data_IF_950801862170
#
_entry.id   IF_950801862170
#
_cell.length_a   1.000
_cell.length_b   1.000
_cell.length_c   1.000
_cell.angle_alpha   90.00
_cell.angle_beta   90.00
_cell.angle_gamma   90.00
#
_symmetry.space_group_name_H-M   'P 1'
#
loop_
_entity.id
_entity.type
_entity.pdbx_description
1 polymer ?
#
# COMPACT_ATOMS: atom_id res chain seq x y z
N UNK A 1 6.28 3.76 28.34
CA UNK A 1 7.60 2.86 28.25
C UNK A 1 8.86 3.60 28.00
N UNK A 2 9.69 3.71 28.85
CA UNK A 2 11.02 4.28 28.39
C UNK A 2 11.76 3.21 28.14
N UNK A 3 12.49 3.49 26.56
CA UNK A 3 13.41 2.54 26.09
C UNK A 3 14.88 2.73 26.76
N UNK A 4 15.62 2.55 27.52
CA UNK A 4 17.30 2.90 27.98
C UNK A 4 18.03 2.17 26.74
N UNK A 5 18.48 3.49 25.85
CA UNK A 5 19.71 2.64 24.47
C UNK A 5 20.88 3.00 25.70
N UNK A 6 21.83 2.44 25.27
CA UNK A 6 23.20 2.60 25.65
C UNK A 6 24.14 2.29 24.38
N UNK A 7 24.55 3.65 24.55
CA UNK A 7 25.54 4.22 23.39
C UNK A 7 26.43 2.88 22.98
N UNK A 8 26.69 2.02 24.07
CA UNK A 8 27.92 1.02 23.78
C UNK A 8 27.74 -0.05 23.69
N UNK A 9 26.54 -0.19 23.29
CA UNK A 9 25.67 -1.55 22.72
C UNK A 9 26.15 -2.14 21.72
N UNK A 10 26.40 -3.48 21.45
CA UNK A 10 27.41 -3.85 20.35
C UNK A 10 25.72 -4.10 19.18
N UNK A 11 25.28 -3.72 18.88
CA UNK A 11 24.12 -3.75 18.50
C UNK A 11 23.47 -1.97 17.70
N UNK A 12 24.47 -1.04 18.78
CA UNK A 12 24.03 0.14 18.56
C UNK A 12 25.28 0.56 16.85
N UNK A 13 24.80 1.01 16.15
CA UNK A 13 25.34 1.26 15.16
C UNK A 13 25.73 2.98 14.90
N UNK A 14 27.37 3.34 15.39
CA UNK A 14 27.39 4.79 15.27
C UNK A 14 27.56 4.93 13.85
N UNK A 15 26.80 6.23 13.56
CA UNK A 15 26.65 6.14 11.89
C UNK A 15 27.74 7.29 11.84
N UNK A 16 28.21 8.14 12.61
CA UNK A 16 28.85 9.45 12.82
C UNK A 16 28.13 10.64 12.28
N UNK A 17 28.35 11.55 11.53
CA UNK A 17 27.85 12.80 10.95
C UNK A 17 27.55 12.37 9.59
N UNK A 18 26.38 11.75 9.35
CA UNK A 18 25.98 11.72 7.96
C UNK A 18 25.49 13.35 7.64
N UNK A 19 25.84 13.24 6.22
CA UNK A 19 24.88 13.83 5.91
C UNK A 19 23.50 13.41 5.68
N UNK A 20 22.38 14.29 5.99
CA UNK A 20 21.01 13.61 5.52
C UNK A 20 21.08 13.58 3.67
N UNK A 21 20.34 12.57 3.23
CA UNK A 21 20.31 11.98 2.20
C UNK A 21 19.25 13.44 1.42
N UNK A 22 19.78 13.78 0.21
CA UNK A 22 18.94 14.65 -0.36
C UNK A 22 17.69 14.91 -0.38
N UNK A 23 16.55 15.26 -0.03
CA UNK A 23 15.35 15.26 -0.52
C UNK A 23 14.42 16.51 -1.30
N UNK A 24 13.36 16.46 -1.57
CA UNK A 24 12.58 17.34 -2.13
C UNK A 24 10.92 17.54 -1.53
N UNK A 25 10.42 18.13 -0.92
CA UNK A 25 9.20 18.32 -0.69
C UNK A 25 8.46 18.81 -1.76
N UNK A 26 7.55 17.71 -1.99
CA UNK A 26 6.34 17.73 -2.89
C UNK A 26 5.33 18.20 -2.44
N UNK A 27 4.84 18.08 -1.35
CA UNK A 27 3.25 18.80 -0.41
C UNK A 27 3.85 18.86 0.77
N UNK A 28 2.98 20.64 1.80
CA UNK A 28 3.04 20.70 2.55
C UNK A 28 1.49 20.31 3.23
N UNK A 29 2.03 19.61 4.29
CA UNK A 29 0.22 19.85 5.01
C UNK A 29 -0.34 21.31 5.80
N UNK A 30 -1.45 21.62 5.85
CA UNK A 30 -2.19 22.88 6.56
C UNK A 30 -1.55 23.20 7.64
N UNK A 31 -2.01 21.92 8.71
CA UNK A 31 -1.51 22.45 9.78
C UNK A 31 0.25 21.04 10.12
N UNK A 32 1.36 21.45 10.24
CA UNK A 32 2.92 20.66 10.34
C UNK A 32 2.72 19.93 11.86
N UNK A 33 1.83 20.21 12.72
CA UNK A 33 1.80 19.75 13.80
C UNK A 33 1.18 18.85 14.15
N UNK A 34 -0.11 18.71 13.40
CA UNK A 34 -0.99 17.46 13.47
C UNK A 34 -1.43 16.72 11.87
N UNK A 35 -0.27 16.38 11.21
CA UNK A 35 0.23 15.51 9.70
C UNK A 35 0.52 14.00 9.85
N UNK A 36 0.67 13.29 8.51
CA UNK A 36 1.25 12.48 8.41
C UNK A 36 2.01 12.74 7.23
N UNK A 37 3.42 11.88 7.56
CA UNK A 37 4.51 12.13 6.75
C UNK A 37 4.63 11.06 5.62
N UNK A 38 4.99 11.42 4.43
CA UNK A 38 4.93 10.11 3.59
C UNK A 38 5.95 10.39 3.16
N UNK A 39 7.14 9.54 3.15
CA UNK A 39 8.21 9.27 1.90
C UNK A 39 8.43 8.29 0.61
N UNK A 40 8.68 9.24 -0.41
CA UNK A 40 9.25 8.53 -1.30
C UNK A 40 10.13 8.36 -1.20
N UNK A 41 10.81 7.08 -1.64
CA UNK A 41 12.33 6.75 -2.07
C UNK A 41 12.51 6.16 -3.14
N UNK A 42 13.83 6.63 -3.61
CA UNK A 42 14.31 5.92 -4.88
C UNK A 42 14.75 4.37 -5.07
N UNK A 43 14.14 3.71 -6.14
CA UNK A 43 15.05 2.50 -5.90
C UNK A 43 14.81 1.69 -7.47
N UNK A 44 16.38 1.89 -7.90
CA UNK A 44 17.09 1.74 -9.16
C UNK A 44 17.00 2.68 -10.02
N UNK A 45 17.11 4.22 -9.35
CA UNK A 45 16.98 5.01 -9.79
C UNK A 45 18.94 5.44 -9.62
N UNK A 46 19.49 5.31 -10.58
CA UNK A 46 20.76 6.62 -11.16
C UNK A 46 20.92 7.11 -10.41
N UNK A 47 21.86 8.18 -10.29
CA UNK A 47 21.59 9.71 -9.96
C UNK A 47 21.68 10.29 -11.19
N UNK A 48 21.78 10.30 -12.37
CA UNK A 48 21.16 10.89 -13.71
C UNK A 48 19.59 10.55 -13.74
N UNK A 49 19.26 9.71 -13.30
CA UNK A 49 17.35 9.08 -13.49
C UNK A 49 16.93 9.78 -12.18
N UNK A 50 17.43 10.69 -10.96
CA UNK A 50 16.79 11.63 -10.06
C UNK A 50 15.84 11.93 -10.59
N UNK A 51 15.99 13.29 -11.73
CA UNK A 51 14.73 13.92 -12.50
C UNK A 51 13.58 12.99 -12.71
N UNK A 52 13.67 11.87 -13.15
CA UNK A 52 12.69 11.13 -13.54
C UNK A 52 11.97 10.50 -12.53
N UNK A 53 12.74 10.14 -11.34
CA UNK A 53 12.09 9.73 -9.81
C UNK A 53 11.36 10.79 -9.20
N UNK A 54 11.15 12.34 -9.32
CA UNK A 54 10.90 13.09 -9.02
C UNK A 54 9.61 13.04 -9.75
N UNK A 55 9.72 13.40 -11.25
CA UNK A 55 8.58 13.10 -11.80
C UNK A 55 7.70 11.63 -11.27
N UNK A 56 7.82 10.38 -11.23
CA UNK A 56 7.23 9.59 -10.70
C UNK A 56 6.64 9.85 -9.63
N UNK A 57 7.52 10.06 -8.48
CA UNK A 57 6.67 10.77 -7.34
C UNK A 57 5.65 11.28 -7.49
N UNK A 58 5.64 12.88 -7.86
CA UNK A 58 4.35 13.58 -8.70
C UNK A 58 3.17 12.67 -9.36
N UNK A 59 3.64 11.56 -10.32
CA UNK A 59 2.60 10.78 -10.93
C UNK A 59 1.64 10.53 -9.23
N UNK A 60 2.72 9.28 -8.66
CA UNK A 60 1.81 8.58 -7.92
C UNK A 60 1.34 9.26 -6.77
N UNK A 61 1.96 10.40 -6.19
CA UNK A 61 1.27 11.61 -5.48
C UNK A 61 -0.66 11.67 -6.31
N UNK A 62 -0.41 12.70 -7.27
CA UNK A 62 -1.77 12.73 -7.83
C UNK A 62 -2.52 11.27 -7.72
N UNK A 63 -2.00 9.99 -8.41
CA UNK A 63 -2.51 8.97 -7.94
C UNK A 63 -3.55 8.97 -6.80
N UNK A 64 -2.65 8.75 -5.60
CA UNK A 64 -3.04 8.66 -4.18
C UNK A 64 -4.50 9.49 -3.88
N UNK A 65 -4.23 11.48 -4.17
CA UNK A 65 -5.13 12.09 -4.38
C UNK A 65 -6.08 11.91 -5.12
N UNK A 66 -6.38 11.26 -6.30
CA UNK A 66 -7.37 11.18 -7.01
C UNK A 66 -8.26 10.11 -5.95
N UNK A 67 -8.27 9.85 -5.24
CA UNK A 67 -8.87 8.73 -4.80
C UNK A 67 -9.55 8.94 -3.18
N UNK A 68 -10.81 8.80 -2.89
CA UNK A 68 -11.20 9.15 -1.60
C UNK A 68 -10.93 8.22 -0.25
N UNK A 69 -10.10 8.40 0.49
CA UNK A 69 -10.61 10.16 1.24
C UNK A 69 -8.97 10.56 1.60
N UNK A 70 -8.37 10.00 0.69
CA UNK A 70 -7.13 10.91 0.44
C UNK A 70 -7.47 12.37 -0.30
N UNK A 71 -8.46 12.16 -1.24
CA UNK A 71 -8.84 13.60 -1.82
C UNK A 71 -9.36 14.46 -1.08
N UNK A 72 -10.27 14.51 -0.27
CA UNK A 72 -10.76 15.44 0.77
C UNK A 72 -9.86 15.36 1.83
N UNK A 73 -8.55 14.95 1.96
CA UNK A 73 -7.88 15.24 3.67
C UNK A 73 -6.53 15.37 2.80
N UNK A 74 -6.33 15.82 1.61
CA UNK A 74 -5.10 15.88 1.36
C UNK A 74 -4.05 16.91 1.85
N UNK A 75 -4.69 18.17 2.51
CA UNK A 75 -4.77 18.69 3.15
C UNK A 75 -3.59 18.51 5.00
N UNK A 76 -4.40 17.16 5.13
CA UNK A 76 -3.47 16.53 6.42
C UNK A 76 -2.24 15.87 6.09
N UNK A 77 -1.16 15.78 4.92
CA UNK A 77 -0.18 15.34 4.21
C UNK A 77 1.18 16.20 4.26
N UNK A 78 2.16 15.92 4.70
CA UNK A 78 3.20 16.13 4.10
C UNK A 78 4.15 15.16 3.52
N UNK A 79 4.65 15.37 1.83
CA UNK A 79 5.21 14.83 0.88
C UNK A 79 6.39 15.08 0.84
N UNK A 80 7.59 14.13 0.65
CA UNK A 80 8.60 13.94 0.26
C UNK A 80 9.23 12.68 -0.52
N UNK A 81 9.87 13.85 -1.67
CA UNK A 81 10.73 12.50 -2.55
C UNK A 81 12.21 12.63 -2.03
N UNK A 82 12.75 11.20 -1.32
CA UNK A 82 14.21 11.36 -0.67
C UNK A 82 14.85 10.36 -1.91
N UNK A 83 15.83 11.36 -2.65
CA UNK A 83 16.89 10.93 -3.71
C UNK A 83 17.93 9.69 -3.09
N UNK A 84 17.63 8.45 -2.80
CA UNK A 84 18.45 7.53 -3.03
C UNK A 84 19.35 6.73 -4.32
N UNK A 85 20.42 7.39 -4.90
CA UNK A 85 20.42 7.06 -6.09
C UNK A 85 21.38 5.66 -5.66
N UNK A 86 21.29 4.32 -7.12
CA UNK A 86 21.25 3.57 -7.22
C UNK A 86 22.87 3.68 -8.12
N UNK A 87 23.48 2.38 -8.02
CA UNK A 87 24.54 2.02 -8.83
C UNK A 87 24.27 1.98 -10.43
N UNK A 88 22.99 0.93 -10.24
CA UNK A 88 22.52 0.04 -11.60
C UNK A 88 21.06 0.85 -11.69
N UNK A 89 20.81 0.97 -13.18
CA UNK A 89 18.70 1.21 -13.11
C UNK A 89 18.38 0.01 -13.32
N UNK A 90 17.16 -0.09 -12.66
CA UNK A 90 16.61 -1.07 -12.62
C UNK A 90 16.55 -1.91 -11.31
N UNK A 91 16.04 -2.93 -11.30
CA UNK A 91 15.93 -3.91 -9.98
C UNK A 91 16.44 -5.74 -10.61
N UNK A 92 16.57 -6.08 -9.56
CA UNK A 92 16.99 -7.82 -9.36
C UNK A 92 15.68 -8.48 -9.99
N UNK A 93 15.97 -9.39 -10.81
CA UNK A 93 15.16 -10.70 -11.17
C UNK A 93 15.69 -11.75 -11.04
N UNK A 94 15.87 -12.80 -9.98
CA UNK A 94 17.00 -13.78 -9.44
C UNK A 94 16.31 -14.77 -10.32
N UNK A 95 15.14 -15.09 -10.66
CA UNK A 95 14.51 -16.15 -11.73
C UNK A 95 15.06 -16.15 -13.42
N UNK A 96 15.67 -14.90 -13.56
CA UNK A 96 16.18 -14.86 -14.75
C UNK A 96 18.02 -14.33 -14.68
N UNK A 97 18.40 -14.60 -13.11
CA UNK A 97 19.66 -14.54 -13.34
C UNK A 97 20.35 -13.30 -13.31
N UNK A 98 19.13 -12.14 -13.40
CA UNK A 98 19.30 -10.92 -13.23
C UNK A 98 19.53 -10.45 -12.03
N UNK A 99 21.04 -9.71 -11.47
CA UNK A 99 20.98 -9.13 -10.55
C UNK A 99 21.67 -7.41 -10.86
N UNK A 100 21.29 -6.62 -10.07
CA UNK A 100 21.20 -5.42 -9.96
C UNK A 100 21.77 -4.50 -8.80
N UNK A 101 23.13 -4.35 -8.56
CA UNK A 101 23.40 -3.16 -7.75
C UNK A 101 22.51 -1.54 -7.12
N UNK A 102 21.48 -1.71 -6.21
CA UNK A 102 20.56 -0.98 -6.29
C UNK A 102 20.47 -0.47 -4.84
N UNK A 103 19.99 0.98 -4.85
CA UNK A 103 19.95 1.37 -3.54
C UNK A 103 19.73 0.55 -1.85
N UNK A 104 18.20 -0.10 -2.27
CA UNK A 104 17.84 -1.13 -1.47
C UNK A 104 17.48 -2.11 -1.70
N UNK A 105 18.62 -2.48 -2.83
CA UNK A 105 18.66 -4.18 -3.36
C UNK A 105 16.82 -4.86 -3.45
N UNK A 106 16.17 -4.48 -4.12
CA UNK A 106 14.96 -4.87 -4.09
C UNK A 106 15.20 -6.18 -5.37
N UNK A 107 14.16 -6.73 -5.29
CA UNK A 107 13.78 -7.93 -6.27
C UNK A 107 12.81 -8.43 -6.51
N UNK A 108 12.30 -9.09 -7.75
CA UNK A 108 11.06 -9.61 -7.72
C UNK A 108 11.30 -11.18 -7.32
N UNK A 109 10.48 -12.22 -7.52
CA UNK A 109 10.58 -13.39 -7.56
C UNK A 109 10.16 -13.87 -5.68
N UNK A 110 10.09 -12.51 -4.76
CA UNK A 110 9.59 -13.17 -3.57
C UNK A 110 8.82 -13.89 -3.24
N UNK A 111 8.68 -14.96 -2.14
CA UNK A 111 8.11 -15.85 -2.34
C UNK A 111 7.53 -17.41 -3.59
N UNK A 112 8.63 -17.19 -4.03
CA UNK A 112 8.20 -17.70 -5.70
C UNK A 112 7.16 -17.13 -6.68
N UNK A 113 6.76 -15.84 -6.06
CA UNK A 113 6.31 -15.12 -7.35
C UNK A 113 6.71 -14.44 -8.03
N UNK A 114 6.63 -13.97 -9.78
CA UNK A 114 7.29 -13.48 -10.36
C UNK A 114 6.44 -11.65 -10.49
N UNK A 115 5.82 -12.15 -9.71
CA UNK A 115 5.20 -10.58 -9.48
C UNK A 115 5.35 -9.46 -8.09
N UNK A 116 6.01 -10.86 -7.13
CA UNK A 116 6.22 -10.26 -5.99
C UNK A 116 7.47 -9.38 -5.58
N UNK A 117 7.67 -8.04 -5.34
CA UNK A 117 8.78 -7.40 -5.32
C UNK A 117 8.56 -6.80 -3.92
N UNK A 118 9.68 -7.43 -3.73
CA UNK A 118 10.20 -6.68 -2.16
C UNK A 118 11.97 -6.20 -1.94
N UNK A 119 11.83 -5.94 -0.80
CA UNK A 119 13.27 -5.56 0.02
C UNK A 119 13.26 -5.95 1.04
N UNK A 120 14.22 -6.69 0.94
CA UNK A 120 14.84 -6.99 2.66
C UNK A 120 15.96 -6.50 3.45
N UNK A 121 16.47 -5.35 2.54
CA UNK A 121 17.27 -4.82 3.42
C UNK A 121 17.05 -3.39 4.33
N UNK A 122 15.67 -3.81 4.74
CA UNK A 122 15.45 -2.44 5.96
C UNK A 122 16.19 -1.88 6.34
N UNK A 123 17.37 -2.08 6.90
CA UNK A 123 18.07 -1.50 7.52
C UNK A 123 18.55 0.07 6.81
N UNK A 124 18.99 -0.76 5.45
CA UNK A 124 19.26 0.16 4.60
C UNK A 124 18.22 1.02 3.88
N UNK A 125 16.95 1.40 3.78
CA UNK A 125 16.06 1.64 3.74
C UNK A 125 16.00 2.36 4.57
N UNK A 126 16.42 2.13 5.76
CA UNK A 126 16.13 3.32 7.12
C UNK A 126 17.13 4.26 7.53
N UNK A 127 18.30 3.39 7.22
CA UNK A 127 19.71 4.26 6.91
C UNK A 127 19.59 5.59 5.74
N UNK A 128 19.02 5.45 4.64
CA UNK A 128 18.44 6.45 3.62
C UNK A 128 17.85 7.35 3.82
N UNK A 129 16.72 7.02 4.40
CA UNK A 129 15.40 8.07 5.73
C UNK A 129 16.15 8.73 6.65
N UNK A 130 17.17 8.16 7.15
CA UNK A 130 17.59 8.83 8.66
C UNK A 130 17.67 10.96 8.28
N UNK A 131 16.70 11.55 8.90
CA UNK A 131 16.80 12.70 9.25
C UNK A 131 15.81 13.13 7.95
N UNK A 132 15.22 12.23 7.47
CA UNK A 132 14.12 12.73 7.19
C UNK A 132 12.23 12.27 7.23
N UNK A 133 11.63 12.98 7.94
CA UNK A 133 10.23 12.63 8.68
C UNK A 133 9.36 12.20 8.23
N UNK A 134 9.50 10.73 8.48
CA UNK A 134 7.98 10.08 7.92
C UNK A 134 7.80 9.52 8.68
N UNK A 135 5.99 8.72 8.75
CA UNK A 135 5.55 7.77 9.12
C UNK A 135 5.05 6.58 8.15
N UNK A 136 4.87 6.96 7.06
CA UNK A 136 4.51 5.61 5.53
C UNK A 136 5.65 5.66 4.59
N UNK A 137 6.30 5.10 4.35
CA UNK A 137 7.41 4.51 3.13
C UNK A 137 6.54 4.17 1.57
N UNK A 138 7.00 5.22 0.76
CA UNK A 138 6.95 4.29 -0.58
C UNK A 138 7.95 4.02 -1.40
N UNK A 139 8.15 3.33 -2.00
CA UNK A 139 9.61 2.35 -2.51
C UNK A 139 8.99 2.91 -4.09
N UNK A 140 9.54 3.69 -4.86
CA UNK A 140 9.45 3.49 -6.30
C UNK A 140 10.04 3.05 -6.99
N UNK A 141 10.14 1.73 -7.75
CA UNK A 141 11.11 1.23 -8.39
C UNK A 141 11.04 1.30 -9.82
N UNK A 142 12.32 1.58 -10.16
CA UNK A 142 12.56 1.93 -12.01
C UNK A 142 12.64 0.26 -12.68
N UNK A 143 11.50 0.30 -12.97
CA UNK A 143 11.15 -0.67 -13.70
C UNK A 143 9.96 -0.66 -14.46
N UNK A 144 9.99 -1.75 -15.43
CA UNK A 144 8.40 -1.61 -16.61
C UNK A 144 7.54 -2.95 -15.99
N UNK A 145 8.35 -4.20 -15.12
CA UNK A 145 7.72 -5.23 -14.72
C UNK A 145 6.88 -4.93 -13.79
N UNK A 146 5.53 -5.81 -14.34
CA UNK A 146 4.46 -5.69 -13.31
C UNK A 146 4.82 -5.97 -12.05
N UNK A 147 4.61 -5.49 -10.88
CA UNK A 147 4.43 -6.00 -9.71
C UNK A 147 4.34 -5.03 -8.63
N UNK A 148 4.34 -5.18 -7.58
CA UNK A 148 4.40 -4.38 -6.54
C UNK A 148 4.32 -5.05 -4.82
N UNK A 149 4.22 -4.62 -3.73
CA UNK A 149 3.92 -5.51 -2.32
C UNK A 149 3.55 -4.45 -1.41
N UNK A 150 3.02 -4.78 -0.52
CA UNK A 150 2.27 -3.69 1.01
C UNK A 150 2.80 -4.08 1.64
N UNK A 151 3.23 -3.40 3.03
CA UNK A 151 3.98 -4.49 4.55
C UNK A 151 3.21 -2.89 5.06
N UNK A 152 1.86 -3.77 5.73
CA UNK A 152 1.24 -3.05 6.76
C UNK A 152 2.74 -2.06 7.82
N UNK A 153 2.61 -1.02 8.42
CA UNK A 153 3.33 -0.26 9.22
C UNK A 153 5.17 -0.53 8.90
N UNK A 154 5.45 -0.75 7.29
CA UNK A 154 6.44 -1.03 7.25
C UNK A 154 7.07 -0.12 5.54
N UNK A 155 6.31 -0.79 4.88
CA UNK A 155 6.43 -0.21 3.46
C UNK A 155 5.92 -0.58 2.42
N UNK A 156 5.57 0.00 1.14
CA UNK A 156 5.30 -0.42 0.19
C UNK A 156 6.23 -0.33 -0.99
N UNK A 157 6.70 -1.20 -2.26
CA UNK A 157 7.41 -1.20 -3.33
C UNK A 157 6.29 -0.99 -4.37
N UNK A 158 6.41 -0.04 -5.20
CA UNK A 158 5.62 -0.21 -6.78
C UNK A 158 6.27 0.09 -7.72
N UNK A 159 6.57 -0.50 -8.78
CA UNK A 159 7.11 -0.28 -10.18
C UNK A 159 6.91 1.08 -10.34
N UNK A 160 7.30 1.68 -11.29
CA UNK A 160 6.79 3.38 -11.79
C UNK A 160 6.88 2.89 -13.56
N UNK A 161 7.36 2.30 -14.19
CA UNK A 161 7.39 2.51 -15.79
C UNK A 161 5.89 1.64 -16.09
N UNK A 162 5.35 0.87 -15.87
CA UNK A 162 4.63 -0.43 -15.90
C UNK A 162 2.85 0.99 -16.39
N UNK A 163 2.43 0.30 -17.07
CA UNK A 163 0.64 0.75 -17.66
C UNK A 163 -0.13 1.41 -16.16
N UNK A 164 0.13 0.18 -15.08
CA UNK A 164 -0.24 -0.37 -14.13
C UNK A 164 -0.45 0.28 -12.95
N UNK A 165 1.19 1.31 -13.16
CA UNK A 165 1.08 2.34 -12.09
C UNK A 165 0.45 2.44 -10.85
N UNK A 166 -0.34 3.69 -11.87
CA UNK A 166 -1.04 3.66 -10.91
C UNK A 166 -1.95 3.89 -9.86
N UNK A 167 -3.30 2.42 -10.44
CA UNK A 167 -3.76 1.16 -9.44
C UNK A 167 -3.27 0.98 -8.28
N UNK A 168 -1.73 0.51 -9.27
CA UNK A 168 -0.79 -0.60 -8.17
C UNK A 168 -0.36 0.65 -7.25
N UNK A 169 0.18 1.24 -7.30
CA UNK A 169 0.70 2.01 -5.87
C UNK A 169 0.01 2.31 -5.10
N UNK A 170 -1.58 2.89 -5.41
CA UNK A 170 -2.57 3.11 -4.46
C UNK A 170 -3.44 1.68 -3.87
N UNK A 171 -3.38 0.82 -4.31
CA UNK A 171 -3.65 -0.64 -4.00
C UNK A 171 -2.56 -0.90 -2.77
N UNK A 172 -1.45 -1.13 -3.16
CA UNK A 172 -0.06 -1.32 -2.29
C UNK A 172 -0.33 -0.14 -0.98
N UNK A 173 -0.25 0.73 -0.91
CA UNK A 173 -0.44 1.71 0.05
C UNK A 173 -1.83 1.24 0.59
N UNK A 174 -3.34 1.30 -0.03
CA UNK A 174 -4.10 0.42 1.53
C UNK A 174 -3.67 -0.60 1.77
N UNK A 175 -2.81 -1.45 1.72
CA UNK A 175 -2.13 -2.70 2.03
C UNK A 175 -0.67 -1.75 3.33
N UNK A 176 -0.05 -0.84 3.08
CA UNK A 176 0.85 -0.60 4.23
C UNK A 176 0.42 0.63 4.90
N UNK A 177 -0.71 1.47 4.59
CA UNK A 177 -0.71 2.33 5.40
C UNK A 177 -2.21 1.77 6.51
N UNK A 178 -3.36 1.31 5.59
CA UNK A 178 -4.93 0.82 6.45
C UNK A 178 -4.74 -0.23 6.78
N UNK A 179 -3.89 -1.43 6.85
CA UNK A 179 -3.78 -2.87 6.60
C UNK A 179 -4.67 -3.30 6.00
N UNK A 180 -5.37 -2.92 4.54
CA UNK A 180 -6.63 -3.60 4.14
C UNK A 180 -5.75 -4.67 3.18
N UNK A 181 -6.49 -6.02 3.72
CA UNK A 181 -6.93 -6.81 2.53
C UNK A 181 -7.06 -7.24 1.13
N UNK A 182 -6.59 -8.09 0.49
CA UNK A 182 -6.91 -7.99 -0.52
C UNK A 182 -8.37 -8.97 -1.04
N UNK A 183 -9.26 -7.95 -1.57
CA UNK A 183 -10.65 -8.87 -1.78
C UNK A 183 -10.83 -9.59 -3.09
N UNK A 184 -9.85 -10.22 -3.70
CA UNK A 184 -10.08 -11.09 -4.58
C UNK A 184 -9.26 -12.35 -4.46
N UNK A 185 -9.85 -13.75 -5.18
CA UNK A 185 -9.27 -14.69 -5.19
C UNK A 185 -8.90 -15.29 -6.34
N UNK A 186 -7.77 -16.36 -6.66
CA UNK A 186 -7.27 -17.43 -7.88
C UNK A 186 -7.88 -18.04 -7.98
N UNK A 187 -8.86 -18.27 -9.53
CA UNK A 187 -9.75 -19.29 -9.73
C UNK A 187 -9.48 -20.96 -9.62
N UNK A 188 -8.10 -20.80 -9.51
CA UNK A 188 -7.39 -21.93 -9.79
C UNK A 188 -6.89 -22.64 -8.63
N UNK A 189 -6.74 -21.64 -7.76
CA UNK A 189 -5.89 -22.04 -6.20
C UNK A 189 -6.68 -21.33 -4.79
N UNK A 190 -7.25 -22.29 -4.12
CA UNK A 190 -7.66 -21.79 -2.70
C UNK A 190 -6.76 -21.91 -1.78
N UNK A 191 -6.27 -20.56 -1.46
CA UNK A 191 -5.50 -20.18 -0.26
C UNK A 191 -6.13 -19.67 0.52
N UNK A 192 -6.32 -21.11 1.80
CA UNK A 192 -6.99 -20.56 3.19
C UNK A 192 -6.37 -19.86 3.84
N UNK A 193 -5.99 -19.12 4.09
CA UNK A 193 -5.60 -17.75 4.66
C UNK A 193 -5.68 -17.49 6.18
N UNK A 194 -7.09 -17.46 6.18
CA UNK A 194 -8.23 -17.28 6.76
C UNK A 194 -8.76 -18.59 7.69
N UNK A 195 -8.90 -18.99 9.18
CA UNK A 195 -9.45 -19.44 9.72
C UNK A 195 -11.21 -19.45 9.90
N UNK A 196 -12.19 -19.80 9.36
CA UNK A 196 -13.49 -19.62 9.06
C UNK A 196 -14.36 -19.38 10.64
N UNK A 197 -13.54 -19.95 11.64
CA UNK A 197 -14.06 -19.74 12.81
C UNK A 197 -13.14 -18.24 13.52
N UNK A 198 -12.28 -17.64 12.81
CA UNK A 198 -12.06 -16.11 13.38
C UNK A 198 -12.42 -15.16 12.30
N UNK A 199 -12.44 -14.14 13.18
CA UNK A 199 -12.63 -12.83 12.29
C UNK A 199 -10.82 -12.61 12.19
N UNK A 200 -11.32 -12.49 11.19
CA UNK A 200 -9.57 -11.23 10.23
C UNK A 200 -9.73 -9.92 11.23
N UNK A 201 -8.60 -9.67 10.95
CA UNK A 201 -7.93 -8.36 11.71
C UNK A 201 -7.69 -7.02 10.57
N UNK A 202 -7.94 -7.74 9.26
CA UNK A 202 -8.19 -6.94 7.99
C UNK A 202 -9.86 -5.82 7.97
N UNK A 203 -9.55 -4.25 8.06
CA UNK A 203 -11.05 -3.79 8.23
C UNK A 203 -11.65 -4.13 7.59
N UNK A 204 -11.46 -4.55 5.88
CA UNK A 204 -12.23 -4.92 4.95
C UNK A 204 -12.80 -6.39 4.74
N UNK A 205 -12.27 -7.26 5.28
CA UNK A 205 -12.42 -8.33 5.36
C UNK A 205 -12.94 -8.77 6.41
N UNK A 206 -14.39 -9.93 6.19
CA UNK A 206 -14.69 -10.75 7.45
C UNK A 206 -14.62 -11.76 7.02
N UNK A 207 -15.30 -12.68 7.99
CA UNK A 207 -16.06 -14.62 8.05
C UNK A 207 -17.22 -14.62 8.69
N UNK A 208 -17.29 -13.45 8.82
CA UNK A 208 -18.88 -12.98 9.62
C UNK A 208 -19.11 -13.39 10.79
N UNK A 209 -17.70 -14.11 11.53
CA UNK A 209 -17.84 -13.98 13.22
C UNK A 209 -18.35 -13.21 14.35
N UNK A 210 -17.77 -11.85 13.71
CA UNK A 210 -17.90 -10.84 14.32
C UNK A 210 -17.06 -9.71 13.99
N UNK A 211 -17.92 -9.00 12.63
CA UNK A 211 -17.68 -7.61 12.09
C UNK A 211 -17.97 -6.20 13.05
N UNK A 212 -18.75 -6.66 13.96
CA UNK A 212 -19.67 -5.41 13.94
C UNK A 212 -18.86 -3.94 14.13
N UNK A 213 -17.88 -4.23 14.28
CA UNK A 213 -16.69 -3.26 14.21
C UNK A 213 -16.41 -2.17 13.18
N UNK A 214 -16.64 -3.01 12.47
CA UNK A 214 -15.85 -2.70 10.59
C UNK A 214 -17.06 -2.21 9.96
N UNK A 215 -17.65 -3.00 9.29
CA UNK A 215 -18.53 -2.12 7.86
C UNK A 215 -20.45 -2.83 8.28
N UNK A 216 -20.60 -3.44 9.50
CA UNK A 216 -21.23 -3.89 9.58
C UNK A 216 -23.00 -3.22 9.81
N UNK A 217 -22.43 -1.92 10.64
CA UNK A 217 -23.61 -0.97 10.29
C UNK A 217 -23.86 -0.10 9.18
N UNK A 218 -23.39 -0.10 7.83
CA UNK A 218 -23.62 0.37 6.62
C UNK A 218 -24.34 -0.11 5.90
N UNK A 219 -24.63 -1.29 6.56
CA UNK A 219 -25.54 -2.74 5.46
C UNK A 219 -27.01 -2.21 5.83
N UNK A 220 -27.68 -2.81 4.78
CA UNK A 220 -29.58 -2.53 4.83
C UNK A 220 -29.76 -3.03 5.58
N UNK A 221 -30.72 -3.01 6.28
CA UNK A 221 -31.40 -4.50 6.82
C UNK A 221 -32.08 -5.67 5.98
N UNK A 222 -32.22 -5.15 5.07
CA UNK A 222 -32.73 -6.33 4.11
C UNK A 222 -32.06 -6.53 3.10
N UNK A 223 -30.67 -6.68 3.23
CA UNK A 223 -29.60 -7.31 2.66
C UNK A 223 -29.35 -8.37 3.16
N UNK A 224 -29.37 -9.33 2.21
CA UNK A 224 -28.90 -10.95 2.93
C UNK A 224 -27.76 -10.82 3.20
N UNK A 225 -26.96 -12.10 4.00
CA UNK A 225 -25.59 -11.83 4.37
C UNK A 225 -25.42 -13.80 4.39
N UNK A 226 -24.87 -14.18 3.92
CA UNK A 226 -23.84 -13.62 2.79
C UNK A 226 -24.67 -12.92 1.48
N UNK A 227 -24.58 -11.78 0.72
CA UNK A 227 -25.27 -11.22 -0.13
C UNK A 227 -24.45 -11.67 -1.54
N UNK A 228 -25.64 -12.15 -2.35
CA UNK A 228 -25.58 -12.34 -4.00
C UNK A 228 -24.55 -11.30 -4.78
N UNK A 229 -23.46 -11.68 -5.45
CA UNK A 229 -23.22 -11.03 -6.66
C UNK A 229 -23.87 -10.23 -7.23
N UNK A 230 -23.31 -8.96 -7.86
CA UNK A 230 -24.20 -8.85 -8.93
C UNK A 230 -23.94 -9.59 -10.51
N UNK A 231 -25.12 -10.22 -11.28
CA UNK A 231 -24.77 -10.48 -12.14
C UNK A 231 -23.89 -10.18 -13.33
N UNK A 232 -24.05 -8.64 -13.68
CA UNK A 232 -23.18 -7.78 -14.54
C UNK A 232 -22.14 -7.47 -13.75
N UNK A 233 -21.45 -7.89 -12.88
CA UNK A 233 -19.93 -7.45 -11.98
C UNK A 233 -18.83 -7.10 -13.11
N UNK A 234 -18.54 -7.47 -13.82
CA UNK A 234 -17.47 -8.26 -15.03
C UNK A 234 -17.81 -7.31 -16.26
N UNK A 235 -19.37 -7.23 -16.46
CA UNK A 235 -19.39 -6.55 -17.88
C UNK A 235 -19.02 -4.58 -17.47
N UNK A 236 -18.63 -4.41 -18.97
CA UNK A 236 -18.19 -3.29 -19.26
C UNK A 236 -19.40 -2.37 -18.93
N UNK A 237 -20.92 -2.42 -18.83
CA UNK A 237 -22.15 -1.76 -18.40
C UNK A 237 -22.68 -2.09 -17.17
N UNK A 238 -21.70 -2.73 -16.40
CA UNK A 238 -22.21 -3.00 -14.84
C UNK A 238 -23.03 -1.54 -14.25
N UNK A 239 -24.16 -2.00 -13.40
CA UNK A 239 -24.67 -1.34 -12.51
C UNK A 239 -24.60 -0.56 -11.11
N UNK A 240 -22.93 0.27 -11.52
CA UNK A 240 -22.11 0.24 -10.58
C UNK A 240 -23.21 0.95 -9.09
N UNK A 241 -24.19 2.11 -9.84
CA UNK A 241 -24.80 2.93 -9.02
C UNK A 241 -26.56 1.78 -8.05
N UNK A 242 -26.47 0.53 -8.52
CA UNK A 242 -27.21 -0.56 -7.72
C UNK A 242 -26.64 -1.00 -7.00
N UNK A 243 -25.17 -0.83 -6.38
CA UNK A 243 -23.66 -1.75 -5.78
C UNK A 243 -24.45 -0.99 -4.38
N UNK A 244 -24.70 -2.04 -3.18
CA UNK A 244 -25.03 -2.14 -2.09
C UNK A 244 -23.95 -2.11 -1.35
N UNK A 245 -23.31 -1.78 -0.26
CA UNK A 245 -22.50 -2.56 0.93
C UNK A 245 -23.51 -3.54 1.75
N UNK A 246 -21.99 -4.92 1.45
CA UNK A 246 -22.95 -6.22 1.83
C UNK A 246 -21.24 -7.14 2.40
N UNK A 247 -22.01 -8.70 2.14
CA UNK A 247 -20.85 -9.75 2.53
C UNK A 247 -20.85 -10.47 1.16
N UNK A 248 -19.30 -10.24 0.61
CA UNK A 248 -19.57 -10.95 -1.05
C UNK A 248 -18.37 -11.63 -1.39
N UNK A 249 -18.40 -13.07 -1.48
CA UNK A 249 -17.38 -13.53 -1.92
C UNK A 249 -17.06 -13.44 -3.40
N UNK A 250 -16.01 -13.83 -3.81
CA UNK A 250 -14.88 -14.37 -2.49
C UNK A 250 -13.89 -12.96 -2.23
N UNK A 251 -13.17 -13.36 -0.92
CA UNK A 251 -12.12 -12.19 -0.66
C UNK A 251 -11.10 -12.81 0.02
N UNK A 252 -10.27 -12.24 0.05
CA UNK A 252 -8.95 -12.36 1.14
C UNK A 252 -8.28 -14.01 0.04
N UNK A 253 -8.19 -14.11 -1.06
CA UNK A 253 -7.18 -15.54 -1.96
C UNK A 253 -8.64 -16.15 -1.73
N UNK A 254 -9.64 -16.85 -0.78
CA UNK A 254 -10.43 -17.64 -0.33
C UNK A 254 -11.74 -17.47 -1.52
N UNK A 255 -12.12 -18.22 -2.26
CA UNK A 255 -13.12 -18.51 -3.04
C UNK A 255 -14.36 -18.52 -2.14
N UNK A 256 -14.52 -19.18 -0.97
CA UNK A 256 -15.73 -19.45 0.02
C UNK A 256 -15.26 -19.19 1.48
N UNK A 257 -16.29 -18.39 2.62
CA UNK A 257 -16.27 -18.21 3.94
C UNK A 257 -15.22 -16.82 4.23
N UNK A 258 -14.71 -16.21 2.92
CA UNK A 258 -14.46 -14.80 3.60
C UNK A 258 -14.67 -13.80 2.60
N UNK A 259 -15.17 -12.47 3.37
CA UNK A 259 -16.06 -11.74 2.52
C UNK A 259 -15.45 -10.52 2.69
N UNK A 260 -15.74 -10.06 1.26
CA UNK A 260 -15.78 -8.43 0.81
C UNK A 260 -16.77 -7.42 1.16
N UNK A 261 -16.53 -6.27 1.17
CA UNK A 261 -18.00 -5.29 1.81
C UNK A 261 -18.70 -5.18 0.38
N UNK A 262 -17.80 -4.86 -0.43
CA UNK A 262 -19.02 -4.59 -1.76
C UNK A 262 -18.45 -4.85 -3.63
N UNK A 263 -19.18 -5.05 -4.34
CA UNK A 263 -19.18 -5.85 -5.67
C UNK A 263 -17.58 -5.78 -6.18
N UNK A 264 -17.43 -4.08 -6.23
CA UNK A 264 -15.71 -4.17 -6.25
C UNK A 264 -15.11 -2.91 -5.64
N UNK A 265 -13.49 -2.81 -5.94
CA UNK A 265 -13.07 -2.39 -5.06
C UNK A 265 -11.63 -1.98 -5.54
N UNK A 266 -10.46 -0.58 -5.36
CA UNK A 266 -9.39 -0.86 -5.53
C UNK A 266 -8.68 -2.09 -4.80
N UNK A 267 -8.97 -2.61 -3.80
CA UNK A 267 -8.32 -3.81 -3.40
C UNK A 267 -8.43 -5.20 -3.91
N UNK A 268 -9.46 -4.95 -5.00
CA UNK A 268 -10.22 -6.43 -5.56
C UNK A 268 -9.66 -6.06 -6.91
N UNK A 269 -9.63 -5.27 -7.75
CA UNK A 269 -8.97 -4.55 -9.22
C UNK A 269 -8.41 -3.57 -9.45
N UNK A 270 -7.70 -3.63 -10.51
CA UNK A 270 -6.92 -2.13 -11.06
C UNK A 270 -7.94 -1.16 -11.73
N UNK A 271 -8.81 -1.75 -12.15
CA UNK A 271 -10.06 -1.22 -13.36
C UNK A 271 -10.98 -0.62 -12.00
N UNK A 272 -11.67 -0.58 -10.88
CA UNK A 272 -12.52 -0.23 -10.31
C UNK A 272 -11.53 1.37 -9.49
N UNK A 273 -12.22 2.64 -9.92
CA UNK A 273 -11.55 3.58 -9.51
C UNK A 273 -11.17 4.08 -8.25
N UNK A 274 -11.78 3.59 -7.64
CA UNK A 274 -12.00 3.62 -6.42
C UNK A 274 -12.20 2.99 -5.04
N UNK A 275 -11.50 3.18 -4.25
CA UNK A 275 -11.57 2.65 -3.00
C UNK A 275 -13.54 2.43 -2.52
N UNK A 276 -13.98 1.16 -1.77
CA UNK A 276 -15.05 0.94 -1.41
C UNK A 276 -15.75 1.63 -0.10
N UNK A 277 -16.56 1.82 0.08
CA UNK A 277 -16.95 2.66 1.16
C UNK A 277 -16.58 2.04 2.62
N UNK A 278 -16.50 0.63 3.25
CA UNK A 278 -15.92 0.32 4.43
C UNK A 278 -14.31 0.45 3.89
N UNK A 279 -13.57 0.67 2.91
CA UNK A 279 -12.29 0.66 2.93
C UNK A 279 -12.31 2.09 3.24
N UNK A 280 -12.72 3.21 2.40
CA UNK A 280 -12.87 4.29 2.56
C UNK A 280 -13.19 4.84 4.17
N UNK A 281 -14.14 4.27 4.92
CA UNK A 281 -14.29 4.29 6.29
C UNK A 281 -13.26 4.16 6.90
N UNK A 282 -12.31 2.93 6.97
CA UNK A 282 -11.06 2.21 7.45
C UNK A 282 -9.47 3.42 7.60
N UNK A 283 -9.17 3.40 6.19
CA UNK A 283 -8.99 4.87 6.23
C UNK A 283 -9.45 6.31 6.86
N UNK A 284 -10.33 6.65 6.02
CA UNK A 284 -10.56 7.97 7.24
C UNK A 284 -10.27 8.12 8.45
N UNK A 285 -10.67 6.63 9.26
CA UNK A 285 -10.48 6.73 10.81
C UNK A 285 -9.14 6.34 10.98
N UNK A 286 -8.27 6.14 10.49
CA UNK A 286 -6.78 5.93 10.69
C UNK A 286 -6.50 7.39 10.40
N UNK A 287 -6.65 8.02 9.03
CA UNK A 287 -6.28 9.49 8.99
C UNK A 287 -6.86 10.58 10.38
N UNK A 288 -7.98 10.30 10.61
CA UNK A 288 -8.28 11.11 12.02
C UNK A 288 -7.79 10.85 12.93
N UNK A 289 -7.45 9.09 13.35
CA UNK A 289 -6.51 8.99 14.58
C UNK A 289 -5.42 9.73 14.74
N UNK A 290 -4.66 9.85 13.58
CA UNK A 290 -3.12 10.50 13.21
C UNK A 290 -3.33 12.08 13.37
N UNK A 291 -4.69 13.22 13.08
CA UNK A 291 -4.50 14.43 12.98
C UNK A 291 -5.42 14.88 13.27
N UNK A 292 -6.41 14.36 14.18
CA UNK A 292 -7.14 14.91 15.20
C UNK A 292 -6.98 14.59 16.47
N UNK A 293 -6.96 15.42 17.46
CA UNK A 293 -6.72 15.72 19.56
C UNK A 293 -8.01 14.65 19.87
#
# INVERSE_FOLDING_TARGET
MTHIVLPQDILIRHIGERNITPYETLQQAADPSHCIHIAYIAEGYTEAEMPTFIKDCRIAMEALFAHEPFKSLRSRFNIVAVKAPSVDSGTSEPSKGIWKNTALHSHFDTFYSDRYLTTLHLKDLHDWLAGTPYEHIIVLVNTEKYGGGGILNSYNLSMAHHPQFKPVVVHEFGHSFAGLGDEYAYAKEEINMYPKDVEPWEPNLTTLVDFHNKWEGMIDKKTPLPTPEPTDLDKPNARRDKWKVGAYEPAGYAQHGVYRAYPDCRMRTNAHPEFCPACTQAITQLIKFYTEE
#
